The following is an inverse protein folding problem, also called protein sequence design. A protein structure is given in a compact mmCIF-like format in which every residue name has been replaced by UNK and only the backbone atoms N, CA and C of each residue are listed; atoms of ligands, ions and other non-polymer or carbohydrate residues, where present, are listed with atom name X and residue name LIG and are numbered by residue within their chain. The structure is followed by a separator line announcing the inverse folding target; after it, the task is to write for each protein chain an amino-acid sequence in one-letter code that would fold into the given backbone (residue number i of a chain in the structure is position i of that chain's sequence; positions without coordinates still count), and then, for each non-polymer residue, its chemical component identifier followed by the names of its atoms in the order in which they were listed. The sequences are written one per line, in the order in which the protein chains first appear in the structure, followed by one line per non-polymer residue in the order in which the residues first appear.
data_IF_631831837441
#
_entry.id   IF_631831837441
#
_cell.length_a   1.000
_cell.length_b   1.000
_cell.length_c   1.000
_cell.angle_alpha   90.00
_cell.angle_beta   90.00
_cell.angle_gamma   90.00
#
_symmetry.space_group_name_H-M   'P 1'
#
loop_
_entity.id
_entity.type
_entity.pdbx_description
1 polymer ?
#
# COMPACT_ATOMS: atom_id res chain seq x y z
N UNK A 1 2.82 -10.03 3.36
CA UNK A 1 2.39 -11.76 3.75
C UNK A 1 4.07 -12.46 3.76
N UNK A 2 4.99 -11.99 2.97
CA UNK A 2 5.76 -12.39 2.43
C UNK A 2 6.72 -12.88 3.38
N UNK A 3 7.25 -11.64 3.97
CA UNK A 3 8.16 -11.36 5.31
C UNK A 3 8.14 -12.33 5.97
N UNK A 4 6.54 -12.49 6.71
CA UNK A 4 6.58 -13.46 7.74
C UNK A 4 6.92 -15.20 7.39
N UNK A 5 6.61 -15.20 6.32
CA UNK A 5 6.46 -16.45 5.32
C UNK A 5 8.22 -16.97 5.21
N UNK A 6 9.23 -15.67 4.59
CA UNK A 6 10.20 -15.99 4.62
C UNK A 6 11.11 -16.06 6.43
N UNK A 7 10.45 -15.67 7.48
CA UNK A 7 11.35 -15.81 8.30
C UNK A 7 10.88 -17.32 9.11
N UNK A 8 9.45 -17.53 8.58
CA UNK A 8 9.15 -19.10 9.32
C UNK A 8 9.42 -20.37 8.49
N UNK A 9 9.57 -19.89 7.45
CA UNK A 9 9.79 -20.91 6.30
C UNK A 9 11.29 -21.40 5.84
N UNK A 10 12.64 -20.56 6.03
CA UNK A 10 13.73 -20.36 5.93
C UNK A 10 14.05 -21.18 4.41
N UNK A 11 13.06 -20.10 3.77
CA UNK A 11 13.25 -20.49 2.30
C UNK A 11 13.09 -19.87 0.39
N UNK A 12 13.37 -20.09 -0.34
CA UNK A 12 13.35 -19.28 -1.54
C UNK A 12 11.81 -19.04 -1.50
N UNK A 13 11.96 -18.07 -1.73
CA UNK A 13 10.49 -17.11 -1.74
C UNK A 13 9.44 -17.21 -3.01
N UNK A 14 10.09 -17.75 -3.84
CA UNK A 14 9.51 -18.08 -5.56
C UNK A 14 9.03 -19.63 -5.00
N UNK A 15 9.11 -20.30 -4.49
CA UNK A 15 8.32 -22.00 -4.61
C UNK A 15 7.01 -21.28 -3.88
N UNK A 16 6.89 -20.17 -2.57
CA UNK A 16 5.49 -19.89 -1.78
C UNK A 16 4.80 -19.02 -2.35
N UNK A 17 5.66 -18.14 -3.35
CA UNK A 17 4.88 -17.01 -4.18
C UNK A 17 3.50 -17.18 -4.66
N UNK A 18 3.03 -18.33 -5.02
CA UNK A 18 1.41 -18.92 -5.58
C UNK A 18 0.86 -19.16 -4.07
N UNK A 19 1.05 -19.80 -3.22
CA UNK A 19 0.54 -19.75 -1.98
C UNK A 19 0.39 -18.42 -1.18
N UNK A 20 1.28 -17.52 -1.33
CA UNK A 20 1.17 -16.41 -0.51
C UNK A 20 -0.02 -15.35 -1.24
N UNK A 21 0.19 -15.29 -2.88
CA UNK A 21 -1.23 -14.70 -3.90
C UNK A 21 -2.02 -15.28 -3.38
N UNK A 22 -2.46 -16.64 -3.17
CA UNK A 22 -3.64 -17.33 -2.93
C UNK A 22 -4.22 -16.53 -1.74
N UNK A 23 -3.46 -16.67 -0.86
CA UNK A 23 -3.91 -15.94 0.99
C UNK A 23 -4.38 -14.94 0.34
N UNK A 24 -3.94 -14.00 -0.56
CA UNK A 24 -3.30 -12.70 -0.13
C UNK A 24 -5.20 -12.58 -0.95
N UNK A 25 -4.70 -12.73 -2.01
CA UNK A 25 -6.69 -12.60 -2.84
C UNK A 25 -7.85 -13.37 -2.34
N UNK A 26 -8.01 -14.12 -1.30
CA UNK A 26 -8.86 -14.78 -0.17
C UNK A 26 -8.89 -14.01 0.78
N UNK A 27 -8.09 -13.44 1.35
CA UNK A 27 -8.15 -12.04 2.82
C UNK A 27 -8.86 -11.52 2.13
N UNK A 28 -9.59 -11.09 3.69
CA UNK A 28 -11.21 -9.83 3.62
C UNK A 28 -10.19 -8.59 3.68
N UNK A 29 -10.38 -7.60 2.56
CA UNK A 29 -9.87 -6.22 2.59
C UNK A 29 -11.17 -5.25 3.09
N UNK A 30 -10.16 -4.86 4.25
CA UNK A 30 -11.49 -3.58 5.03
C UNK A 30 -11.59 -2.21 3.91
N UNK A 31 -10.62 -1.87 2.95
CA UNK A 31 -11.49 -0.64 2.42
C UNK A 31 -12.10 -0.66 1.27
N UNK A 32 -12.44 -2.30 0.89
CA UNK A 32 -13.32 -3.00 -0.09
C UNK A 32 -14.47 -3.48 0.52
N UNK A 33 -14.10 -4.13 1.50
CA UNK A 33 -15.56 -4.78 2.39
C UNK A 33 -15.76 -6.18 1.61
N UNK A 34 -14.75 -6.84 1.11
CA UNK A 34 -15.11 -8.23 0.53
C UNK A 34 -13.43 -8.58 0.31
N UNK A 35 -13.78 -10.18 0.09
CA UNK A 35 -12.12 -10.34 -0.86
C UNK A 35 -11.68 -10.12 -2.04
N UNK A 36 -10.60 -9.60 -2.32
CA UNK A 36 -10.12 -9.41 -3.98
C UNK A 36 -10.49 -9.99 -5.09
N UNK A 37 -10.43 -11.58 -4.74
CA UNK A 37 -11.48 -12.54 -5.58
C UNK A 37 -12.60 -12.46 -5.89
N UNK A 38 -13.28 -11.80 -4.14
CA UNK A 38 -14.85 -12.52 -4.77
C UNK A 38 -15.36 -10.91 -5.30
N UNK A 39 -14.58 -9.92 -5.16
CA UNK A 39 -14.96 -8.44 -5.82
C UNK A 39 -14.51 -9.18 -7.53
N UNK A 40 -13.77 -9.14 -8.02
CA UNK A 40 -13.18 -10.16 -9.35
C UNK A 40 -14.61 -11.34 -9.89
N UNK A 41 -14.79 -12.29 -9.07
CA UNK A 41 -15.44 -13.33 -9.97
C UNK A 41 -17.00 -13.30 -9.10
N UNK A 42 -17.58 -12.62 -8.19
CA UNK A 42 -18.50 -12.20 -7.96
C UNK A 42 -18.97 -13.70 -6.41
N UNK A 43 -17.55 -14.38 -6.32
CA UNK A 43 -18.12 -15.34 -5.67
C UNK A 43 -16.90 -16.00 -4.41
N UNK A 44 -17.15 -16.43 -3.12
CA UNK A 44 -16.52 -16.82 -2.40
C UNK A 44 -15.06 -18.08 -3.55
N UNK A 45 -14.06 -17.65 -3.16
CA UNK A 45 -12.78 -19.05 -3.49
C UNK A 45 -13.20 -20.19 -3.23
N UNK A 46 -12.81 -21.59 -3.72
CA UNK A 46 -13.33 -23.00 -3.47
C UNK A 46 -11.99 -22.98 -3.65
N UNK A 47 -11.63 -23.51 -2.11
CA UNK A 47 -10.16 -23.77 -1.13
C UNK A 47 -10.73 -25.40 -1.43
N UNK A 48 -9.61 -26.54 -1.41
CA UNK A 48 -10.22 -28.09 -1.11
C UNK A 48 -10.14 -28.26 0.41
N UNK A 49 -9.57 -27.20 0.80
CA UNK A 49 -10.29 -27.31 2.61
C UNK A 49 -11.96 -26.78 3.04
N UNK A 50 -11.91 -25.70 2.22
CA UNK A 50 -13.64 -25.40 2.15
C UNK A 50 -14.55 -25.73 0.91
N UNK A 51 -15.28 -27.06 1.24
CA UNK A 51 -15.90 -27.91 0.39
C UNK A 51 -17.33 -27.57 1.59
N UNK A 52 -17.83 -26.45 1.72
CA UNK A 52 -19.12 -26.16 2.65
C UNK A 52 -20.43 -26.47 1.78
N UNK A 53 -20.30 -26.75 0.50
CA UNK A 53 -21.40 -26.72 -0.28
C UNK A 53 -21.89 -27.88 -0.57
N UNK A 54 -21.14 -29.22 -0.40
CA UNK A 54 -21.76 -30.78 -0.47
C UNK A 54 -21.20 -31.61 0.46
N UNK A 55 -21.53 -32.05 1.28
CA UNK A 55 -21.05 -33.49 2.00
C UNK A 55 -20.52 -32.72 3.31
N UNK A 56 -20.90 -33.19 4.78
CA UNK A 56 -20.24 -33.43 6.49
C UNK A 56 -19.17 -34.08 6.21
N UNK A 57 -17.88 -33.87 5.60
CA UNK A 57 -16.51 -34.14 5.85
C UNK A 57 -16.10 -34.68 7.14
N UNK A 58 -15.40 -36.08 7.54
CA UNK A 58 -15.01 -36.03 8.89
C UNK A 58 -13.63 -35.10 9.28
N UNK A 59 -13.69 -34.24 10.12
CA UNK A 59 -12.57 -33.48 10.75
C UNK A 59 -11.64 -34.05 10.96
N UNK A 60 -10.47 -34.04 10.68
CA UNK A 60 -8.97 -34.29 11.74
C UNK A 60 -9.35 -33.49 12.94
N UNK A 61 -8.76 -34.74 13.90
CA UNK A 61 -9.57 -34.48 15.41
C UNK A 61 -9.73 -33.01 16.11
N UNK A 62 -10.84 -32.52 16.64
CA UNK A 62 -11.16 -31.36 17.49
C UNK A 62 -10.31 -30.67 17.93
N UNK A 63 -9.25 -31.28 18.44
CA UNK A 63 -7.48 -31.21 19.13
C UNK A 63 -7.08 -29.82 17.61
N UNK A 64 -6.58 -30.37 16.39
CA UNK A 64 -6.13 -29.59 15.32
C UNK A 64 -6.90 -28.66 15.04
N UNK A 65 -8.53 -28.37 15.30
CA UNK A 65 -9.11 -27.37 14.82
C UNK A 65 -8.85 -26.14 15.37
N UNK A 66 -8.94 -26.89 17.03
CA UNK A 66 -8.60 -25.36 17.95
C UNK A 66 -7.49 -25.33 17.76
N UNK A 67 -6.48 -25.80 17.49
CA UNK A 67 -5.30 -25.44 17.78
C UNK A 67 -4.99 -24.41 16.62
N UNK A 68 -5.40 -24.85 15.27
CA UNK A 68 -5.90 -24.27 13.82
C UNK A 68 -6.44 -22.58 14.47
N UNK A 69 -7.72 -22.63 14.98
CA UNK A 69 -8.53 -21.27 15.24
C UNK A 69 -7.58 -20.40 15.86
N UNK A 70 -7.22 -21.15 16.90
CA UNK A 70 -6.07 -19.84 18.26
C UNK A 70 -5.33 -19.54 17.68
N UNK A 71 -4.43 -20.33 16.34
CA UNK A 71 -2.92 -19.56 15.56
C UNK A 71 -3.66 -18.24 14.60
N UNK A 72 -4.94 -18.72 14.15
CA UNK A 72 -5.81 -17.67 13.21
C UNK A 72 -6.00 -16.83 14.09
N UNK A 73 -6.42 -16.88 14.81
CA UNK A 73 -6.70 -15.63 15.83
C UNK A 73 -5.52 -14.96 16.19
N UNK A 74 -4.48 -15.56 16.62
CA UNK A 74 -3.09 -14.75 17.03
C UNK A 74 -3.09 -14.22 15.94
N UNK A 75 -2.78 -14.89 15.14
CA UNK A 75 -2.01 -14.17 13.23
C UNK A 75 -2.91 -12.93 13.26
N UNK A 76 -4.35 -12.83 12.73
CA UNK A 76 -5.15 -11.60 12.63
C UNK A 76 -4.75 -10.55 13.85
N UNK A 77 -4.60 -10.67 15.05
CA UNK A 77 -4.25 -9.50 16.08
C UNK A 77 -2.90 -9.14 15.68
N UNK A 78 -2.11 -9.72 15.81
CA UNK A 78 -0.52 -9.39 15.38
C UNK A 78 -0.73 -8.69 13.87
N UNK A 79 -1.40 -9.06 12.78
CA UNK A 79 -1.79 -8.22 11.74
C UNK A 79 -2.39 -6.68 11.68
N UNK A 80 -3.35 -6.69 12.70
CA UNK A 80 -4.01 -5.89 12.67
C UNK A 80 -3.11 -4.58 13.78
N UNK A 81 -2.28 -5.13 14.47
CA UNK A 81 -1.47 -3.80 15.56
C UNK A 81 -0.34 -3.43 14.95
N UNK A 82 0.24 -4.41 13.91
CA UNK A 82 1.09 -4.20 12.57
C UNK A 82 0.23 -2.73 11.38
N UNK A 83 -0.39 -2.73 11.07
CA UNK A 83 -1.57 -2.34 10.30
C UNK A 83 -1.72 -1.05 10.99
N UNK A 84 -2.23 -1.22 12.49
CA UNK A 84 -2.27 -0.10 13.08
C UNK A 84 -1.13 1.33 13.04
N UNK A 85 0.31 -0.09 13.62
CA UNK A 85 1.61 0.64 13.77
C UNK A 85 2.18 1.61 12.08
N UNK A 86 1.75 0.62 11.12
CA UNK A 86 2.29 1.56 9.68
C UNK A 86 1.60 3.13 9.68
N UNK A 87 0.15 2.92 10.33
CA UNK A 87 -0.87 3.98 9.98
C UNK A 87 -0.41 5.17 11.21
N UNK A 88 -0.25 5.02 12.23
CA UNK A 88 0.54 5.67 13.25
C UNK A 88 1.68 6.23 12.46
N UNK A 89 3.05 5.63 12.10
CA UNK A 89 3.98 6.13 11.39
C UNK A 89 3.72 7.28 10.29
N UNK A 90 3.14 6.50 9.53
CA UNK A 90 2.53 7.39 8.42
C UNK A 90 2.28 8.67 8.31
N UNK A 91 0.81 8.70 9.21
CA UNK A 91 0.13 9.86 9.67
C UNK A 91 0.81 10.91 10.86
N UNK A 92 1.23 10.60 11.07
CA UNK A 92 2.03 11.31 12.72
C UNK A 92 3.22 12.08 11.42
N UNK A 93 3.98 11.75 10.77
CA UNK A 93 4.66 12.41 9.24
C UNK A 93 4.10 13.54 8.53
N UNK A 94 2.62 13.10 8.15
CA UNK A 94 1.83 13.84 7.30
C UNK A 94 1.49 15.24 8.21
N UNK A 95 2.18 16.41 6.74
CA UNK A 95 1.36 17.67 6.97
C UNK A 95 1.06 17.90 6.07
N UNK A 96 -0.39 18.54 6.41
CA UNK A 96 -1.48 19.20 5.33
C UNK A 96 -0.93 20.23 4.91
N UNK A 97 -0.26 19.96 3.57
CA UNK A 97 0.10 21.27 3.27
C UNK A 97 -0.70 21.88 1.60
N UNK A 98 -0.95 23.16 1.92
CA UNK A 98 -1.97 23.75 1.19
C UNK A 98 -1.00 24.76 0.54
N UNK A 99 -0.96 25.36 -0.99
CA UNK A 99 -0.37 25.95 -1.41
C UNK A 99 -1.32 26.78 -2.18
N UNK A 100 -1.28 28.42 -2.25
CA UNK A 100 -2.24 29.29 -2.98
C UNK A 100 -1.94 29.06 -4.16
N UNK A 101 -2.41 29.75 -5.25
CA UNK A 101 -1.82 30.30 -6.51
C UNK A 101 -0.90 31.82 -6.42
N UNK A 102 0.06 31.81 -6.97
CA UNK A 102 1.18 32.92 -6.30
C UNK A 102 2.01 32.01 -5.30
N UNK A 103 1.98 30.94 -4.52
CA UNK A 103 3.33 30.42 -3.99
C UNK A 103 4.13 30.29 -4.52
N UNK A 104 5.56 30.66 -4.09
CA UNK A 104 6.70 29.61 -4.45
C UNK A 104 6.48 28.07 -3.96
N UNK A 105 7.12 27.35 -4.58
CA UNK A 105 7.18 26.37 -4.25
C UNK A 105 8.54 25.77 -5.26
N UNK A 106 9.62 25.03 -4.38
CA UNK A 106 10.68 24.11 -5.12
C UNK A 106 10.55 22.63 -5.46
N UNK A 107 10.88 22.37 -6.71
CA UNK A 107 10.40 20.71 -7.18
C UNK A 107 11.79 20.04 -6.56
N UNK A 108 11.06 19.41 -6.38
CA UNK A 108 12.52 17.80 -5.84
C UNK A 108 12.07 16.98 -6.97
N UNK A 109 13.49 16.98 -7.55
CA UNK A 109 14.13 15.36 -8.39
C UNK A 109 14.03 14.67 -8.03
N UNK A 110 14.17 13.37 -8.21
CA UNK A 110 14.00 11.98 -7.88
C UNK A 110 15.15 11.59 -7.88
N UNK A 111 16.22 11.79 -9.24
CA UNK A 111 17.03 11.29 -9.88
C UNK A 111 17.85 12.47 -10.48
N UNK A 112 18.64 13.32 -10.25
CA UNK A 112 20.15 13.70 -11.04
C UNK A 112 21.32 13.14 -10.34
N UNK A 113 22.17 12.82 -11.08
CA UNK A 113 23.70 11.95 -10.20
C UNK A 113 23.94 12.49 -8.99
N UNK A 114 25.08 11.77 -8.85
CA UNK A 114 26.03 12.09 -7.37
C UNK A 114 26.62 13.31 -7.63
N UNK A 115 26.09 14.11 -6.50
CA UNK A 115 26.23 15.94 -6.47
C UNK A 115 25.29 16.02 -6.86
N UNK A 116 24.25 16.36 -7.88
CA UNK A 116 23.23 17.18 -8.30
C UNK A 116 22.41 17.59 -7.24
N UNK A 117 22.07 18.76 -7.47
CA UNK A 117 21.29 19.59 -6.40
C UNK A 117 20.08 18.91 -6.05
N UNK A 118 19.31 18.25 -5.13
CA UNK A 118 18.18 17.78 -5.14
C UNK A 118 16.94 18.33 -5.23
N UNK A 119 16.38 19.89 -5.08
CA UNK A 119 15.77 20.74 -5.21
C UNK A 119 16.45 21.50 -6.22
N UNK A 120 15.21 21.95 -7.25
CA UNK A 120 15.58 22.85 -8.29
C UNK A 120 14.27 24.17 -7.80
N UNK A 121 15.22 25.35 -8.49
CA UNK A 121 14.00 26.78 -8.52
C UNK A 121 12.62 26.40 -7.48
N UNK A 122 12.46 28.32 -6.95
CA UNK A 122 10.89 28.23 -6.32
C UNK A 122 10.43 28.19 -7.71
N UNK A 123 9.45 27.27 -8.43
CA UNK A 123 8.26 28.06 -9.27
C UNK A 123 7.01 28.47 -8.76
N UNK A 124 6.31 28.92 -9.39
CA UNK A 124 5.18 29.84 -9.12
C UNK A 124 4.17 28.78 -9.65
N UNK A 125 3.08 28.90 -7.99
CA UNK A 125 1.95 27.97 -8.51
C UNK A 125 0.97 29.06 -9.58
N UNK A 126 0.57 27.64 -10.85
CA UNK A 126 -0.17 28.74 -11.46
C UNK A 126 -1.67 28.41 -11.26
N UNK A 127 -1.61 27.47 -10.57
CA UNK A 127 -3.05 26.81 -10.08
C UNK A 127 -3.12 25.75 -9.49
N UNK A 128 -4.48 25.53 -8.73
CA UNK A 128 -4.41 24.12 -7.84
C UNK A 128 -5.56 23.29 -8.50
N UNK A 129 -5.08 22.90 -9.12
CA UNK A 129 -5.45 21.50 -10.02
C UNK A 129 -6.93 20.39 -8.93
N UNK A 130 -6.23 19.77 -7.91
CA UNK A 130 -6.74 19.74 -7.21
C UNK A 130 -6.25 19.74 -5.26
N UNK A 131 -6.86 18.70 -4.40
CA UNK A 131 -5.93 19.16 -2.80
C UNK A 131 -4.52 18.54 -2.83
N UNK A 132 -4.26 17.78 -4.12
CA UNK A 132 -2.96 17.59 -4.06
C UNK A 132 -1.95 17.36 -5.32
N UNK A 133 -2.65 18.45 -6.27
CA UNK A 133 -1.54 18.31 -7.46
C UNK A 133 -1.96 20.35 -7.73
N UNK A 134 -0.73 20.36 -8.08
CA UNK A 134 -0.67 21.73 -8.31
C UNK A 134 0.16 22.49 -9.75
N UNK A 135 -0.34 23.07 -10.61
CA UNK A 135 0.37 23.73 -11.95
C UNK A 135 1.26 24.31 -11.48
N UNK A 136 2.80 24.36 -12.20
CA UNK A 136 3.67 25.35 -11.54
C UNK A 136 4.49 26.03 -12.96
N UNK A 137 4.56 27.17 -12.91
CA UNK A 137 5.30 28.20 -14.18
C UNK A 137 7.29 27.33 -13.94
N UNK A 138 6.56 26.36 -15.15
CA UNK A 138 8.35 25.62 -15.53
C UNK A 138 8.86 26.32 -16.27
N UNK A 139 10.38 26.76 -16.56
CA UNK A 139 10.95 27.45 -17.91
C UNK A 139 11.32 26.73 -18.75
N UNK A 140 11.16 27.02 -19.71
CA UNK A 140 11.55 26.72 -21.10
C UNK A 140 12.41 25.10 -21.00
N UNK A 141 13.59 25.18 -20.45
CA UNK A 141 14.35 24.05 -20.28
C UNK A 141 13.47 22.95 -19.85
N UNK A 142 12.55 23.23 -18.91
CA UNK A 142 12.40 22.20 -18.67
C UNK A 142 10.61 22.14 -19.57
N UNK A 143 10.40 22.55 -20.76
CA UNK A 143 9.07 22.11 -21.29
C UNK A 143 9.15 20.43 -21.63
N UNK A 144 10.09 19.93 -21.38
CA UNK A 144 9.55 18.52 -21.73
C UNK A 144 8.65 17.88 -20.26
N UNK A 145 8.97 18.46 -19.64
CA UNK A 145 7.87 17.72 -18.51
C UNK A 145 7.05 18.29 -18.17
N UNK A 146 5.01 17.43 -17.49
CA UNK A 146 4.51 17.53 -17.17
C UNK A 146 4.86 18.76 -16.15
N UNK A 147 4.00 19.74 -16.37
CA UNK A 147 4.26 20.90 -15.61
C UNK A 147 3.09 21.05 -14.03
N UNK A 148 2.28 19.85 -13.70
CA UNK A 148 1.59 19.15 -12.59
C UNK A 148 2.34 18.27 -11.58
N UNK A 149 2.32 18.82 -10.94
CA UNK A 149 3.05 18.31 -9.84
C UNK A 149 2.11 17.95 -8.69
N UNK A 150 2.69 16.55 -7.78
CA UNK A 150 1.88 16.07 -6.36
C UNK A 150 2.47 17.18 -5.06
N UNK A 151 1.42 17.35 -4.10
CA UNK A 151 2.02 17.91 -3.43
C UNK A 151 3.52 17.46 -2.32
N UNK A 152 3.81 16.24 -2.64
CA UNK A 152 5.10 15.31 -1.69
C UNK A 152 6.57 15.82 -2.66
N UNK A 153 6.16 16.39 -3.76
CA UNK A 153 6.85 17.15 -4.22
C UNK A 153 7.52 18.44 -4.72
N UNK A 154 6.69 18.82 -3.70
CA UNK A 154 6.45 20.41 -3.59
C UNK A 154 6.72 20.66 -1.62
N UNK A 155 8.38 20.75 -0.99
CA UNK A 155 8.36 21.13 -0.49
C UNK A 155 8.61 22.89 0.07
N UNK A 156 8.24 23.04 1.34
CA UNK A 156 8.23 24.29 1.79
C UNK A 156 9.16 25.22 1.42
N UNK A 157 10.00 25.86 1.17
CA UNK A 157 10.71 27.29 1.59
C UNK A 157 10.85 27.58 3.30
N UNK A 158 11.54 27.18 4.16
CA UNK A 158 11.41 27.84 5.31
C UNK A 158 12.33 28.70 5.71
#
# INVERSE_FOLDING_TARGET
MLRPCIIEFQCTWDDYLPLMEFAYNNSYQSSIGIAPYESLYGRACRTPLCWNEVGERQLTGPEIVNLIVEKVKAIRERLKIAQGRQKNYADKRRKDLEFQQGDRGIMRFEKKGKLSPRYIGPYEILECIGKVAYRLALPPELSHIHNVFHVSMLPVIQ
#
